data_IF_823309902610
#
_entry.id   IF_823309902610
#
_cell.length_a   1.000
_cell.length_b   1.000
_cell.length_c   1.000
_cell.angle_alpha   90.00
_cell.angle_beta   90.00
_cell.angle_gamma   90.00
#
_symmetry.space_group_name_H-M   'P 1'
#
loop_
_entity.id
_entity.type
_entity.pdbx_description
1 polymer ?
#
# COMPACT_ATOMS: atom_id res chain seq x y z
N UNK A 1 5.11 -21.40 2.89
CA UNK A 1 5.18 -19.97 2.06
C UNK A 1 3.27 -20.26 1.37
N UNK A 2 2.42 -19.46 1.35
CA UNK A 2 1.88 -19.58 0.15
C UNK A 2 2.16 -18.33 -0.68
N UNK A 3 3.89 -18.42 -1.03
CA UNK A 3 3.67 -17.95 -2.53
C UNK A 3 2.79 -17.41 -3.48
N UNK A 4 2.77 -16.40 -4.19
CA UNK A 4 2.10 -16.26 -5.75
C UNK A 4 2.77 -17.29 -6.61
N UNK A 5 2.16 -18.05 -7.24
CA UNK A 5 2.36 -18.74 -8.08
C UNK A 5 2.20 -18.04 -9.72
N UNK A 6 2.76 -18.55 -10.47
CA UNK A 6 2.65 -17.99 -12.20
C UNK A 6 1.28 -18.58 -12.74
N UNK A 7 0.56 -19.53 -12.11
CA UNK A 7 -1.10 -19.44 -12.72
C UNK A 7 -1.90 -18.73 -11.99
N UNK A 8 -1.60 -18.21 -11.07
CA UNK A 8 -2.69 -17.05 -10.28
C UNK A 8 -2.20 -15.77 -10.80
N UNK A 9 -1.02 -15.45 -11.63
CA UNK A 9 -0.66 -14.03 -11.75
C UNK A 9 -1.82 -14.27 -13.40
N UNK A 10 -1.33 -15.76 -14.01
CA UNK A 10 -2.30 -15.34 -15.50
C UNK A 10 -3.36 -15.68 -15.13
N UNK A 11 -4.33 -16.10 -14.30
CA UNK A 11 -5.87 -15.95 -13.96
C UNK A 11 -5.76 -14.57 -13.80
N UNK A 12 -5.02 -13.61 -13.00
CA UNK A 12 -5.65 -12.53 -12.75
C UNK A 12 -5.17 -11.71 -13.31
N UNK A 13 -4.43 -12.06 -14.95
CA UNK A 13 -4.37 -10.84 -16.05
C UNK A 13 -3.19 -10.50 -15.87
N UNK A 14 -2.06 -10.30 -14.42
CA UNK A 14 -0.97 -9.80 -14.25
C UNK A 14 -0.06 -9.14 -15.68
N UNK A 15 0.19 -9.77 -16.50
CA UNK A 15 0.85 -10.43 -17.63
C UNK A 15 0.09 -9.35 -19.14
N UNK A 16 -0.93 -8.89 -19.11
CA UNK A 16 -1.80 -8.28 -20.12
C UNK A 16 -0.88 -6.67 -19.61
N UNK A 17 -0.55 -6.12 -20.83
CA UNK A 17 0.26 -4.37 -20.52
C UNK A 17 -0.91 -3.48 -21.32
N UNK A 18 -0.27 -2.32 -21.64
CA UNK A 18 -1.09 -1.20 -22.56
C UNK A 18 -0.81 -1.84 -24.10
N UNK A 19 -1.46 -0.62 -24.45
CA UNK A 19 -1.11 -0.49 -26.58
C UNK A 19 -0.07 -0.54 -26.48
N UNK A 20 0.44 -1.07 -27.65
CA UNK A 20 2.17 -0.90 -28.11
C UNK A 20 2.29 0.76 -28.54
N UNK A 21 1.20 1.29 -28.59
CA UNK A 21 1.94 2.65 -29.39
C UNK A 21 2.06 3.57 -27.44
N UNK A 22 1.61 3.15 -26.28
CA UNK A 22 2.14 3.70 -25.02
C UNK A 22 2.37 3.39 -24.15
N UNK A 23 3.96 2.26 -24.76
CA UNK A 23 5.18 2.04 -23.78
C UNK A 23 6.27 2.73 -23.67
N UNK A 24 6.52 2.65 -22.30
CA UNK A 24 8.00 3.50 -22.01
C UNK A 24 8.95 2.41 -22.32
N UNK A 25 9.96 3.19 -23.15
CA UNK A 25 11.22 2.47 -23.92
C UNK A 25 12.03 1.56 -22.48
N UNK A 26 11.88 2.54 -21.47
CA UNK A 26 12.89 1.64 -19.97
C UNK A 26 12.17 0.50 -19.63
N UNK A 27 10.92 0.15 -19.73
CA UNK A 27 10.24 -1.28 -19.61
C UNK A 27 10.71 -2.39 -20.69
N UNK A 28 11.52 -1.67 -21.94
CA UNK A 28 11.53 -3.03 -22.69
C UNK A 28 12.26 -3.93 -22.19
N UNK A 29 12.63 -4.27 -20.96
CA UNK A 29 13.88 -5.38 -20.54
C UNK A 29 12.50 -6.12 -19.33
N UNK A 30 11.21 -5.74 -19.40
CA UNK A 30 10.08 -6.75 -18.96
C UNK A 30 9.23 -7.14 -19.39
N UNK A 31 8.83 -6.31 -20.88
CA UNK A 31 8.09 -6.97 -21.69
C UNK A 31 8.41 -8.07 -22.64
N UNK A 32 7.79 -9.32 -22.46
CA UNK A 32 8.02 -10.34 -23.57
C UNK A 32 7.66 -10.15 -24.87
N UNK A 33 6.41 -9.33 -25.17
CA UNK A 33 6.32 -9.19 -26.85
C UNK A 33 5.14 -8.42 -26.45
N UNK A 34 4.23 -8.69 -27.61
CA UNK A 34 3.08 -8.00 -28.17
C UNK A 34 2.38 -8.81 -28.83
N UNK A 35 1.03 -9.09 -28.58
CA UNK A 35 -0.41 -9.83 -29.16
C UNK A 35 -1.83 -8.72 -29.85
N UNK A 36 -2.03 -9.06 -30.63
CA UNK A 36 -3.26 -7.97 -30.62
C UNK A 36 -3.18 -6.54 -30.58
N UNK A 37 -1.87 -5.82 -30.51
CA UNK A 37 -1.73 -4.90 -30.49
C UNK A 37 -1.57 -4.43 -28.73
N UNK A 38 -1.18 -5.13 -27.87
CA UNK A 38 -1.11 -5.26 -26.20
C UNK A 38 0.02 -5.73 -26.16
N UNK A 39 0.59 -4.92 -25.00
CA UNK A 39 1.81 -6.08 -24.32
C UNK A 39 1.48 -6.56 -23.97
N UNK A 40 2.57 -7.64 -23.83
CA UNK A 40 2.80 -8.96 -22.58
C UNK A 40 4.12 -9.19 -22.10
N UNK A 41 4.01 -8.74 -20.46
CA UNK A 41 4.57 -8.42 -19.64
C UNK A 41 5.16 -10.12 -19.43
N UNK A 42 6.53 -9.86 -19.14
CA UNK A 42 7.06 -11.16 -19.20
C UNK A 42 7.15 -11.67 -17.77
N UNK A 43 6.17 -12.65 -17.23
CA UNK A 43 6.03 -13.12 -15.60
C UNK A 43 7.26 -13.80 -15.10
N UNK A 44 7.94 -14.14 -16.14
CA UNK A 44 9.26 -14.89 -15.25
C UNK A 44 9.77 -14.00 -14.80
N UNK A 45 9.79 -13.08 -14.85
CA UNK A 45 10.72 -12.08 -14.27
C UNK A 45 10.08 -11.20 -13.18
N UNK A 46 8.70 -10.68 -13.35
CA UNK A 46 7.43 -10.59 -12.63
C UNK A 46 7.32 -11.05 -11.27
N UNK A 47 7.59 -12.57 -11.67
CA UNK A 47 6.94 -13.40 -10.08
C UNK A 47 8.49 -13.68 -8.78
N UNK A 48 9.56 -13.92 -9.81
CA UNK A 48 10.70 -13.15 -8.68
C UNK A 48 10.71 -12.20 -8.08
N UNK A 49 10.48 -11.22 -8.92
CA UNK A 49 10.42 -9.67 -8.01
C UNK A 49 9.48 -9.29 -7.22
N UNK A 50 8.32 -9.89 -7.36
CA UNK A 50 7.13 -9.88 -6.69
C UNK A 50 7.34 -10.42 -5.22
N UNK A 51 7.85 -11.56 -5.61
CA UNK A 51 8.37 -12.34 -4.05
C UNK A 51 9.20 -11.85 -3.55
N UNK A 52 10.45 -11.13 -3.98
CA UNK A 52 11.85 -10.64 -3.11
C UNK A 52 10.77 -9.24 -2.54
N UNK A 53 9.91 -8.77 -3.61
CA UNK A 53 9.22 -7.16 -2.81
C UNK A 53 8.21 -7.75 -1.53
N UNK A 54 7.41 -9.28 -1.64
CA UNK A 54 7.01 -9.49 -0.20
C UNK A 54 7.92 -10.07 1.04
N UNK A 55 9.04 -10.20 0.23
CA UNK A 55 9.52 -10.84 1.68
C UNK A 55 10.56 -9.71 2.17
N UNK A 56 10.73 -8.44 1.23
CA UNK A 56 11.04 -7.43 2.17
C UNK A 56 10.27 -6.64 3.25
N UNK A 57 8.48 -6.57 2.42
CA UNK A 57 7.59 -6.03 3.43
C UNK A 57 6.98 -7.03 4.53
N UNK A 58 7.22 -8.70 4.42
CA UNK A 58 7.10 -9.13 5.61
C UNK A 58 8.26 -8.96 6.63
N UNK A 59 10.07 -8.93 6.40
CA UNK A 59 10.78 -8.54 7.38
C UNK A 59 10.41 -6.93 8.05
N UNK A 60 9.50 -5.63 7.47
CA UNK A 60 9.52 -4.77 7.51
C UNK A 60 8.60 -4.86 8.50
N UNK A 61 7.64 -5.47 8.29
CA UNK A 61 6.32 -5.73 8.67
C UNK A 61 6.49 -6.46 10.59
N UNK A 62 7.81 -7.68 10.25
CA UNK A 62 8.04 -8.28 11.86
C UNK A 62 8.98 -7.40 12.38
N UNK A 63 9.41 -6.30 12.22
CA UNK A 63 10.15 -4.77 12.97
C UNK A 63 9.28 -3.57 12.98
N UNK A 64 8.00 -3.94 13.59
CA UNK A 64 6.73 -3.12 13.69
C UNK A 64 6.90 -2.02 12.47
N UNK A 65 7.47 -1.67 11.36
CA UNK A 65 7.56 -0.86 10.72
C UNK A 65 6.32 -0.46 9.83
N UNK A 66 5.98 0.70 9.06
CA UNK A 66 4.60 0.52 8.40
C UNK A 66 5.28 0.81 7.20
N UNK A 67 3.90 -0.19 6.63
CA UNK A 67 3.35 0.09 5.02
C UNK A 67 2.69 0.53 4.56
N UNK A 68 2.61 1.91 3.73
CA UNK A 68 1.50 2.46 3.56
C UNK A 68 1.23 2.35 2.04
N UNK A 69 -0.03 1.72 1.80
CA UNK A 69 -0.55 1.05 0.50
C UNK A 69 -0.92 2.47 0.10
N UNK A 70 -0.97 2.95 -1.57
CA UNK A 70 -1.15 4.30 -2.02
C UNK A 70 -2.06 3.50 -3.48
N UNK A 71 -2.77 3.68 -4.20
CA UNK A 71 -3.81 3.86 -4.95
C UNK A 71 -4.87 4.37 -5.73
N UNK A 72 -4.46 5.43 -6.15
CA UNK A 72 -6.09 6.46 -6.46
C UNK A 72 -7.07 6.33 -7.71
N UNK A 73 -6.66 5.54 -8.34
CA UNK A 73 -6.86 4.93 -9.49
C UNK A 73 -8.40 4.20 -9.09
N UNK A 74 -9.45 3.85 -9.88
CA UNK A 74 -10.77 3.80 -9.79
C UNK A 74 -10.42 2.47 -9.50
N UNK A 75 -9.66 1.53 -10.33
CA UNK A 75 -9.55 0.26 -10.10
C UNK A 75 -8.94 -0.48 -8.64
N UNK A 76 -8.65 0.82 -7.87
CA UNK A 76 -7.23 0.41 -6.84
C UNK A 76 -8.22 0.62 -5.69
N UNK A 77 -8.26 2.11 -5.22
CA UNK A 77 -9.10 2.67 -4.16
C UNK A 77 -9.93 1.53 -3.80
N UNK A 78 -10.52 1.22 -3.76
CA UNK A 78 -11.90 0.23 -2.73
C UNK A 78 -11.11 -0.58 -2.04
N UNK A 79 -9.95 -1.09 -2.96
CA UNK A 79 -9.22 -2.61 -2.71
C UNK A 79 -8.30 -1.97 -1.62
N UNK A 80 -7.47 -1.21 -2.07
CA UNK A 80 -6.35 -0.48 -1.08
C UNK A 80 -7.30 -0.26 -0.21
N UNK A 81 -7.97 0.37 0.61
CA UNK A 81 -9.00 0.56 1.62
C UNK A 81 -9.20 -0.40 2.12
N UNK A 82 -9.53 -1.61 1.70
CA UNK A 82 -10.55 -3.10 1.90
C UNK A 82 -8.97 -3.80 2.89
N UNK A 83 -7.59 -3.77 1.89
CA UNK A 83 -6.62 -4.56 2.29
C UNK A 83 -5.56 -4.03 2.60
N UNK A 84 -5.60 -2.69 3.23
CA UNK A 84 -5.19 -1.94 3.93
C UNK A 84 -5.39 -2.19 5.42
N UNK A 85 -6.86 -1.94 5.44
CA UNK A 85 -7.58 -1.76 6.35
C UNK A 85 -7.56 -3.32 7.47
N UNK A 86 -7.64 -4.12 6.53
CA UNK A 86 -7.76 -5.66 6.79
C UNK A 86 -6.36 -6.06 7.49
N UNK A 87 -5.30 -5.72 6.93
CA UNK A 87 -3.72 -5.59 7.71
C UNK A 87 -3.63 -4.92 8.48
N UNK A 88 -4.55 -3.67 9.11
CA UNK A 88 -4.21 -2.66 10.10
C UNK A 88 -3.12 -1.59 9.64
N UNK A 89 -3.02 -1.12 8.34
CA UNK A 89 -2.12 -0.99 7.20
C UNK A 89 -2.63 0.99 7.02
N UNK A 90 -1.78 1.55 6.80
CA UNK A 90 -1.99 3.26 6.87
C UNK A 90 -1.98 3.09 5.32
N UNK A 91 -2.99 4.04 4.49
CA UNK A 91 -3.71 3.99 3.30
C UNK A 91 -3.75 5.53 2.82
N UNK A 92 -3.50 5.65 1.37
CA UNK A 92 -4.32 6.26 0.21
C UNK A 92 -5.40 6.01 -0.79
N UNK A 93 -6.19 5.91 -1.05
CA UNK A 93 -7.33 4.97 -1.66
C UNK A 93 -8.07 6.51 -2.66
N UNK A 94 -7.59 7.32 -2.21
CA UNK A 94 -8.92 8.33 -3.13
C UNK A 94 -8.19 9.53 -3.73
N UNK A 95 -6.93 10.56 -3.13
CA UNK A 95 -6.30 11.17 -4.01
C UNK A 95 -4.74 11.97 -3.12
N UNK A 96 -3.80 11.19 -3.54
CA UNK A 96 -2.36 12.49 -3.12
C UNK A 96 -2.22 13.76 -3.14
N UNK A 97 -2.37 14.18 -1.71
CA UNK A 97 -1.87 15.69 -1.99
C UNK A 97 -1.02 15.93 -1.55
N UNK A 98 -0.07 17.19 -2.69
CA UNK A 98 1.50 17.17 -2.41
C UNK A 98 2.01 17.65 -1.22
N UNK A 99 3.15 17.66 -1.11
CA UNK A 99 2.91 17.64 0.53
C UNK A 99 2.62 16.47 1.57
N UNK A 100 2.43 15.44 1.32
CA UNK A 100 1.50 14.52 2.37
C UNK A 100 2.98 13.71 3.16
N UNK A 101 4.24 13.69 2.39
CA UNK A 101 5.36 12.81 3.47
C UNK A 101 6.56 14.29 3.46
N UNK A 102 6.25 15.20 2.29
CA UNK A 102 7.48 15.94 2.69
C UNK A 102 7.03 17.29 3.66
N UNK A 103 5.85 17.47 3.64
CA UNK A 103 5.18 18.62 4.43
C UNK A 103 4.53 17.79 5.55
N UNK A 104 5.16 17.01 6.18
CA UNK A 104 4.38 15.85 7.52
C UNK A 104 3.82 16.65 8.37
N UNK A 105 4.31 18.02 9.09
CA UNK A 105 4.02 18.89 9.73
C UNK A 105 2.47 19.29 9.15
N UNK A 106 2.36 19.75 8.37
CA UNK A 106 0.97 20.55 8.06
C UNK A 106 0.00 19.50 7.96
N UNK A 107 0.24 18.93 7.25
CA UNK A 107 -0.49 17.07 6.97
C UNK A 107 -1.10 17.01 8.50
N UNK A 108 -0.35 16.30 9.55
CA UNK A 108 -0.47 15.93 10.84
C UNK A 108 -1.77 17.40 11.29
N UNK A 109 -1.28 18.52 11.22
CA UNK A 109 -2.60 19.67 11.71
C UNK A 109 -3.88 19.13 10.84
N UNK A 110 -3.69 19.06 9.70
CA UNK A 110 -5.07 18.43 8.86
C UNK A 110 -5.90 17.50 9.45
N UNK A 111 -5.13 16.38 9.81
CA UNK A 111 -5.43 14.94 10.51
C UNK A 111 -5.91 15.63 12.24
N UNK A 112 -5.13 16.41 12.63
CA UNK A 112 -5.94 17.13 14.08
C UNK A 112 -7.08 17.73 13.81
N UNK A 113 -7.55 18.59 12.81
CA UNK A 113 -8.90 19.03 12.61
C UNK A 113 -9.98 18.26 12.22
N UNK A 114 -9.62 17.14 11.60
CA UNK A 114 -10.60 15.84 11.22
C UNK A 114 -10.82 15.77 12.36
N UNK A 115 -10.23 14.94 13.25
CA UNK A 115 -10.52 14.11 14.38
C UNK A 115 -11.02 15.62 15.57
N UNK A 116 -11.04 16.75 15.30
CA UNK A 116 -11.94 17.94 15.56
C UNK A 116 -13.44 17.60 15.47
N UNK A 117 -13.46 17.69 13.92
CA UNK A 117 -14.63 17.33 13.47
C UNK A 117 -15.64 16.25 13.68
N UNK A 118 -14.58 15.36 13.86
CA UNK A 118 -15.42 13.90 13.82
C UNK A 118 -15.88 14.07 15.54
N UNK A 119 -15.10 14.28 16.58
CA UNK A 119 -15.93 14.50 17.78
C UNK A 119 -16.83 15.39 17.70
N UNK A 120 -16.79 16.52 17.16
CA UNK A 120 -17.98 17.36 17.40
C UNK A 120 -19.02 16.70 16.72
N UNK A 121 -18.75 16.62 15.47
CA UNK A 121 -20.09 15.40 15.03
C UNK A 121 -20.73 14.52 15.80
N UNK A 122 -19.88 13.94 16.83
CA UNK A 122 -20.38 12.66 17.64
C UNK A 122 -20.78 13.14 19.09
N UNK A 123 -20.49 14.33 19.15
CA UNK A 123 -20.97 15.06 20.73
C UNK A 123 -22.34 16.29 20.43
N UNK A 124 -23.00 16.01 19.08
CA UNK A 124 -23.93 17.24 18.98
C UNK A 124 -23.83 18.55 18.58
N UNK A 125 -22.53 18.87 18.73
CA UNK A 125 -22.27 20.32 18.58
C UNK A 125 -22.83 20.75 16.90
N UNK A 126 -22.79 19.43 16.26
CA UNK A 126 -23.32 20.49 14.77
C UNK A 126 -24.90 20.60 15.05
N UNK A 127 -25.55 20.23 16.26
CA UNK A 127 -27.28 20.72 16.34
C UNK A 127 -26.97 22.17 16.79
N UNK A 128 -26.14 22.15 17.48
CA UNK A 128 -26.20 23.52 18.21
C UNK A 128 -25.64 24.74 17.09
N UNK A 129 -25.49 24.24 16.06
CA UNK A 129 -24.63 25.55 15.03
C UNK A 129 -25.67 25.53 13.80
N UNK A 130 -25.98 26.91 13.30
CA UNK A 130 -27.05 26.75 12.10
C UNK A 130 -26.64 26.00 11.00
N UNK A 131 -28.11 25.28 10.33
CA UNK A 131 -28.21 24.80 9.49
C UNK A 131 -27.16 25.11 8.39
N UNK A 132 -26.28 26.16 7.76
CA UNK A 132 -25.52 26.40 6.96
C UNK A 132 -24.12 25.97 7.63
N UNK A 133 -23.82 26.59 8.56
CA UNK A 133 -23.02 26.19 10.06
C UNK A 133 -22.43 24.55 9.69
N UNK A 134 -23.10 23.80 10.28
CA UNK A 134 -23.35 22.78 10.40
C UNK A 134 -23.20 21.73 8.94
N UNK A 135 -23.61 22.00 7.60
CA UNK A 135 -23.53 21.64 6.36
C UNK A 135 -22.42 21.98 5.84
N UNK A 136 -21.56 23.38 6.02
CA UNK A 136 -20.19 23.16 5.91
C UNK A 136 -19.17 22.59 6.48
N UNK A 137 -19.28 22.31 8.06
CA UNK A 137 -18.22 21.70 8.61
C UNK A 137 -18.86 19.95 8.57
N UNK A 138 -19.92 19.83 7.95
CA UNK A 138 -20.06 18.48 7.27
C UNK A 138 -19.05 17.92 5.83
N UNK A 139 -19.42 19.23 5.21
CA UNK A 139 -18.65 19.24 3.70
C UNK A 139 -17.53 19.21 4.30
N UNK A 140 -16.66 19.63 5.01
CA UNK A 140 -15.44 19.82 5.41
C UNK A 140 -14.56 18.33 5.85
N UNK A 141 -15.87 17.65 7.22
CA UNK A 141 -15.56 16.63 7.53
C UNK A 141 -15.30 15.40 5.94
N UNK A 142 -16.32 15.29 5.66
CA UNK A 142 -16.43 14.11 4.69
C UNK A 142 -15.18 14.82 3.45
N UNK A 143 -14.99 15.61 3.10
CA UNK A 143 -13.56 16.33 2.50
C UNK A 143 -12.53 15.22 3.23
N UNK A 144 -12.15 16.05 4.22
CA UNK A 144 -11.02 15.49 5.10
C UNK A 144 -10.74 13.61 5.37
N UNK A 145 -11.99 12.75 5.63
CA UNK A 145 -12.11 11.83 5.79
C UNK A 145 -12.21 11.24 4.77
N UNK A 146 -12.51 11.98 3.21
CA UNK A 146 -11.77 11.18 2.50
C UNK A 146 -10.53 11.49 1.65
N UNK A 147 -9.90 12.10 2.11
CA UNK A 147 -7.87 12.39 1.54
C UNK A 147 -7.56 12.17 2.76
N UNK A 148 -7.91 12.03 3.99
CA UNK A 148 -6.85 11.31 5.22
C UNK A 148 -7.20 10.51 6.02
N UNK A 149 -8.37 9.86 6.12
CA UNK A 149 -8.94 9.33 6.85
C UNK A 149 -8.40 7.80 6.73
N UNK A 150 -7.34 7.64 5.96
CA UNK A 150 -6.35 6.03 5.95
C UNK A 150 -5.14 6.39 6.50
N UNK A 151 -4.72 7.68 6.73
CA UNK A 151 -3.28 8.15 7.37
C UNK A 151 -3.72 8.58 8.95
N UNK A 152 -4.94 8.74 9.27
CA UNK A 152 -5.26 9.53 10.46
C UNK A 152 -4.23 8.92 12.01
N UNK A 153 -4.66 7.29 11.75
CA UNK A 153 -3.84 6.93 12.87
C UNK A 153 -2.40 6.40 12.58
N UNK A 154 -1.33 6.67 11.38
CA UNK A 154 0.05 6.61 11.21
C UNK A 154 0.69 7.03 12.27
N UNK A 155 0.52 7.85 12.77
CA UNK A 155 1.53 8.50 13.88
C UNK A 155 2.62 9.12 13.16
N UNK A 156 3.26 8.70 12.30
CA UNK A 156 4.63 9.30 12.12
C UNK A 156 4.63 9.39 10.45
N UNK A 157 5.51 9.47 9.67
CA UNK A 157 5.78 8.63 8.69
C UNK A 157 5.80 7.24 8.32
N UNK A 158 5.83 6.61 7.25
CA UNK A 158 6.00 5.53 6.63
C UNK A 158 7.07 5.34 6.37
N UNK A 159 7.69 3.40 6.66
CA UNK A 159 8.60 3.09 6.27
C UNK A 159 8.87 2.26 4.98
N UNK A 160 7.76 2.08 4.09
CA UNK A 160 7.92 1.75 3.10
C UNK A 160 6.67 2.24 2.11
N UNK A 161 6.71 2.38 0.60
CA UNK A 161 5.35 2.30 0.19
C UNK A 161 5.22 1.77 -0.66
N UNK A 162 4.09 0.99 -0.25
CA UNK A 162 3.54 0.04 -1.70
C UNK A 162 1.98 0.82 -2.93
N UNK A 163 2.80 0.88 -3.92
CA UNK A 163 2.36 1.92 -5.32
C UNK A 163 1.72 0.79 -6.46
N UNK A 164 0.23 1.39 -6.24
CA UNK A 164 -0.60 0.92 -7.54
C UNK A 164 -0.23 1.66 -8.50
N UNK A 165 -0.35 1.73 -9.98
CA UNK A 165 0.41 2.93 -10.84
C UNK A 165 1.13 3.66 -10.64
N UNK A 166 2.52 3.81 -10.93
CA UNK A 166 4.04 4.41 -10.06
C UNK A 166 3.32 5.96 -11.17
N UNK A 167 2.96 5.72 -12.56
CA UNK A 167 2.89 6.91 -13.11
C UNK A 167 1.65 7.55 -12.38
N UNK A 168 0.77 7.59 -12.50
CA UNK A 168 -0.51 7.60 -11.72
C UNK A 168 0.08 8.38 -10.27
N UNK A 169 0.67 7.14 -9.79
CA UNK A 169 1.00 7.92 -7.89
C UNK A 169 2.59 8.91 -8.27
N UNK A 170 3.02 9.67 -9.35
CA UNK A 170 4.44 10.16 -9.82
C UNK A 170 4.99 10.76 -8.22
N UNK A 171 3.35 11.74 -7.62
CA UNK A 171 3.96 12.36 -6.47
C UNK A 171 4.53 12.13 -5.41
N UNK A 172 3.61 10.87 -5.25
CA UNK A 172 4.05 9.89 -3.92
C UNK A 172 5.05 9.37 -4.05
N UNK A 173 5.87 8.27 -4.90
CA UNK A 173 6.96 8.61 -5.23
C UNK A 173 7.99 9.53 -5.07
N UNK A 174 8.00 10.44 -6.01
CA UNK A 174 8.68 12.01 -6.03
C UNK A 174 9.01 12.38 -4.10
N UNK A 175 8.08 12.42 -3.59
CA UNK A 175 8.28 12.47 -2.46
C UNK A 175 9.08 11.77 -1.21
N UNK A 176 8.62 10.09 -1.60
CA UNK A 176 9.22 9.04 -0.95
C UNK A 176 10.64 9.12 -1.00
N UNK A 177 11.23 9.45 -2.44
CA UNK A 177 12.56 9.17 -3.00
C UNK A 177 13.43 10.70 -2.12
N UNK A 178 12.65 11.61 -1.86
CA UNK A 178 12.95 12.71 -1.32
C UNK A 178 13.31 12.94 0.16
N UNK A 179 13.22 11.50 0.85
CA UNK A 179 12.85 10.96 2.05
C UNK A 179 13.67 10.09 2.48
N UNK A 180 14.32 9.72 0.75
CA UNK A 180 14.21 8.05 1.38
C UNK A 180 14.00 6.99 1.29
N UNK A 181 12.56 7.68 2.08
CA UNK A 181 11.57 5.82 1.95
C UNK A 181 11.24 5.17 0.88
N UNK A 182 11.74 3.59 0.67
CA UNK A 182 11.76 3.13 -0.27
C UNK A 182 10.66 2.50 -0.54
N UNK A 183 10.06 2.55 -2.28
CA UNK A 183 9.08 2.24 -2.89
C UNK A 183 8.96 1.29 -3.64
N UNK A 184 8.01 0.40 -3.26
CA UNK A 184 7.89 -0.90 -3.70
C UNK A 184 6.69 -0.68 -4.81
N UNK A 185 6.44 -0.91 -6.35
CA UNK A 185 5.47 -0.46 -7.48
C UNK A 185 5.11 -1.05 -8.34
N UNK A 186 4.14 -1.57 -8.88
CA UNK A 186 3.21 -2.00 -10.11
C UNK A 186 3.41 -1.31 -10.90
N UNK A 187 4.18 -1.90 -11.70
CA UNK A 187 4.75 -0.76 -13.23
C UNK A 187 4.52 -1.40 -14.39
N UNK A 188 3.31 -0.88 -14.94
CA UNK A 188 2.53 -1.31 -16.18
C UNK A 188 3.72 -0.46 -17.43
N UNK A 189 4.02 -1.21 -18.35
CA UNK A 189 4.34 -1.08 -19.70
C UNK A 189 4.02 0.38 -20.32
N UNK A 190 3.51 1.13 -19.82
CA UNK A 190 3.39 2.97 -20.33
C UNK A 190 3.89 3.82 -19.18
N UNK A 191 4.54 2.76 -18.14
CA UNK A 191 4.81 3.42 -17.09
C UNK A 191 6.40 3.32 -16.84
N UNK A 192 7.36 4.65 -16.35
CA UNK A 192 8.67 4.48 -16.31
C UNK A 192 9.34 3.72 -14.84
N UNK A 193 9.78 2.59 -14.68
CA UNK A 193 10.30 2.09 -13.48
C UNK A 193 11.41 2.89 -12.94
N UNK A 194 11.68 4.10 -12.69
CA UNK A 194 12.54 5.29 -12.39
C UNK A 194 11.68 5.52 -11.14
N UNK A 195 13.19 6.04 -10.14
CA UNK A 195 12.54 6.02 -8.22
C UNK A 195 11.77 4.99 -7.75
N UNK A 196 11.56 3.70 -8.25
CA UNK A 196 11.04 2.35 -7.43
C UNK A 196 11.70 1.64 -7.39
N UNK A 197 12.80 0.94 -5.87
CA UNK A 197 13.21 0.23 -5.47
C UNK A 197 13.18 -1.08 -5.84
N UNK A 198 11.84 -1.80 -5.42
CA UNK A 198 10.87 -2.94 -5.45
C UNK A 198 10.65 -2.82 -6.80
N UNK A 199 10.55 -3.26 -8.23
CA UNK A 199 9.65 -3.14 -9.85
C UNK A 199 9.04 -4.42 -9.62
N UNK A 200 7.80 -4.11 -10.01
CA UNK A 200 6.64 -5.28 -9.76
C UNK A 200 6.26 -4.88 -11.28
N UNK A 201 6.74 -5.65 -12.40
CA UNK A 201 6.33 -5.64 -13.81
C UNK A 201 4.93 -6.19 -13.72
N UNK A 202 3.76 -5.47 -13.96
CA UNK A 202 2.53 -5.94 -14.13
C UNK A 202 1.42 -4.88 -14.32
N UNK A 203 0.48 -5.49 -14.67
CA UNK A 203 -1.22 -4.97 -15.22
C UNK A 203 -1.58 -4.32 -13.96
N UNK A 204 -1.85 -2.39 -13.80
CA UNK A 204 -2.49 -1.83 -12.75
C UNK A 204 -3.79 -1.89 -12.80
N UNK A 205 -4.30 -1.76 -14.45
CA UNK A 205 -5.64 -1.22 -14.43
C UNK A 205 -6.86 -2.66 -14.29
N UNK A 206 -6.32 -3.70 -14.32
CA UNK A 206 -6.68 -5.07 -13.81
C UNK A 206 -7.58 -5.15 -12.57
N UNK A 207 -9.06 -4.95 -12.33
CA UNK A 207 -9.52 -5.34 -11.09
C UNK A 207 -8.63 -6.64 -10.41
N UNK A 208 -8.50 -8.15 -10.63
CA UNK A 208 -8.25 -8.70 -10.42
C UNK A 208 -6.92 -9.02 -10.15
N UNK A 209 -5.68 -8.43 -11.11
CA UNK A 209 -4.15 -8.07 -10.44
C UNK A 209 -4.14 -7.15 -9.50
N UNK A 210 -4.84 -6.21 -9.21
CA UNK A 210 -4.97 -4.89 -8.47
C UNK A 210 -5.11 -5.44 -7.08
N UNK A 211 -5.93 -6.90 -6.69
CA UNK A 211 -6.63 -7.36 -5.53
C UNK A 211 -5.63 -8.53 -5.10
N UNK A 212 -4.70 -9.23 -6.73
CA UNK A 212 -3.62 -9.99 -5.85
C UNK A 212 -2.90 -9.78 -5.78
N UNK A 213 -2.18 -8.22 -5.89
CA UNK A 213 -1.04 -7.37 -5.53
C UNK A 213 -1.32 -7.00 -4.21
N UNK A 214 -2.52 -6.26 -3.93
CA UNK A 214 -2.73 -5.81 -2.49
C UNK A 214 -3.20 -6.82 -1.65
N UNK A 215 -3.87 -7.96 -1.59
CA UNK A 215 -4.22 -8.78 -0.85
C UNK A 215 -2.76 -9.41 -0.50
N UNK A 216 -1.83 -9.99 -1.41
CA UNK A 216 -0.79 -10.73 -0.95
C UNK A 216 0.37 -10.17 -0.35
N UNK A 217 0.52 -8.81 -0.57
CA UNK A 217 1.18 -7.25 0.44
C UNK A 217 0.36 -7.46 1.56
N UNK A 218 -0.96 -6.96 1.61
CA UNK A 218 -1.76 -7.15 3.12
C UNK A 218 -1.14 -8.44 3.92
N UNK A 219 -1.31 -9.74 3.31
CA UNK A 219 -0.87 -10.71 3.82
C UNK A 219 0.63 -10.79 4.11
N UNK A 220 1.23 -10.92 3.27
CA UNK A 220 2.49 -10.36 4.15
C UNK A 220 2.77 -9.71 5.21
N UNK A 221 2.41 -8.46 5.54
CA UNK A 221 2.15 -8.12 6.75
C UNK A 221 1.82 -8.37 8.01
N UNK A 222 0.25 -9.23 7.73
CA UNK A 222 -0.19 -9.93 8.81
C UNK A 222 0.97 -10.95 9.07
N UNK A 223 1.63 -11.52 8.18
CA UNK A 223 2.39 -12.94 8.29
C UNK A 223 3.65 -12.13 9.35
N UNK A 224 4.53 -11.15 8.69
CA UNK A 224 5.25 -10.85 9.23
C UNK A 224 4.66 -10.23 10.69
N UNK A 225 4.04 -9.45 11.04
CA UNK A 225 3.83 -9.06 12.55
C UNK A 225 3.52 -10.43 13.28
N UNK A 226 2.54 -11.51 12.55
CA UNK A 226 2.95 -12.77 13.61
C UNK A 226 4.16 -13.67 14.09
N UNK A 227 5.04 -13.22 13.05
CA UNK A 227 6.14 -14.05 13.14
C UNK A 227 6.71 -12.87 14.44
N UNK A 228 7.08 -11.88 14.18
CA UNK A 228 7.41 -11.09 15.16
C UNK A 228 6.91 -10.54 16.77
N UNK A 229 5.70 -11.90 16.97
CA UNK A 229 5.67 -12.55 18.64
C UNK A 229 5.39 -13.84 18.59
N UNK A 230 5.79 -14.52 17.55
CA UNK A 230 6.44 -15.62 18.09
C UNK A 230 7.60 -15.90 17.67
N UNK A 231 8.85 -15.06 18.42
CA UNK A 231 10.29 -15.35 18.89
C UNK A 231 10.83 -14.01 19.33
N UNK A 232 12.31 -14.24 20.34
CA UNK A 232 12.58 -15.40 21.39
C UNK A 232 11.79 -15.33 22.67
N UNK A 233 10.80 -15.08 23.03
CA UNK A 233 10.79 -14.66 24.55
C UNK A 233 9.73 -16.09 24.89
N UNK A 234 9.40 -17.16 23.96
CA UNK A 234 9.42 -17.96 24.20
C UNK A 234 9.52 -19.42 24.26
N UNK A 235 11.13 -18.87 24.96
CA UNK A 235 12.07 -20.09 25.60
C UNK A 235 10.97 -20.20 27.06
N UNK A 236 10.00 -20.93 26.95
CA UNK A 236 9.74 -22.09 28.54
C UNK A 236 10.74 -22.44 28.74
N UNK A 237 11.28 -21.98 30.10
CA UNK A 237 12.32 -22.78 31.14
C UNK A 237 11.52 -23.99 31.21
N UNK A 238 11.99 -25.11 30.61
CA UNK A 238 11.63 -26.85 30.96
C UNK A 238 12.47 -26.41 32.60
N UNK A 239 11.39 -26.82 33.33
CA UNK A 239 11.80 -26.71 35.03
C UNK A 239 12.75 -28.49 34.82
N UNK A 240 13.83 -27.92 35.59
CA UNK A 240 14.64 -29.23 35.80
C UNK A 240 13.41 -29.45 36.79
N UNK A 241 13.27 -30.86 36.79
CA UNK A 241 12.53 -31.50 38.06
C UNK A 241 13.84 -32.31 38.60
N UNK A 242 13.91 -32.07 39.81
CA UNK A 242 14.51 -33.43 41.04
C UNK A 242 14.66 -34.58 40.93
N UNK A 243 15.59 -34.73 40.17
CA UNK A 243 16.25 -36.36 40.71
C UNK A 243 16.95 -35.95 41.83
N UNK A 244 16.18 -36.30 43.11
CA UNK A 244 16.38 -36.40 44.46
C UNK A 244 15.83 -38.11 44.75
N UNK A 245 16.57 -38.94 44.23
CA UNK A 245 16.69 -40.59 45.03
C UNK A 245 17.77 -40.98 45.00
N UNK A 246 18.35 -41.51 46.23
CA UNK A 246 19.66 -41.98 46.24
C UNK A 246 20.53 -41.25 46.95
#
# INVERSE_FOLDING_TARGET
MSQVNMRDMLKAGVHFGHQTRYWNPKMGKYIFGARNKIHIINLEKTLPMFNDALSFVEKLAAGKNKVLFVGTKRSAGKIVREEAARCGSPYVDHRWLGGMLTNYKTIRQSIKRLRELETQSQDGTFAKLTKKEALMRSRDLEKLERSLGGIKDMGGLPDALFVIDVDHERIAITEANKLGIPVIGVVDTNSSPEGVDYVIPGNDDAIRAVQLYLSSVADAVIRGRQNAVGGPDEFVEEAASEAAEG
#
